data_IF_894268778751
#
_entry.id   IF_894268778751
#
_cell.length_a   1.000
_cell.length_b   1.000
_cell.length_c   1.000
_cell.angle_alpha   90.00
_cell.angle_beta   90.00
_cell.angle_gamma   90.00
#
_symmetry.space_group_name_H-M   'P 1'
#
loop_
_entity.id
_entity.type
_entity.pdbx_description
1 polymer ?
#
# COMPACT_ATOMS: atom_id res chain seq x y z
N UNK A 1 -13.81 -8.35 12.41
CA UNK A 1 -12.86 -9.63 11.50
C UNK A 1 -11.42 -8.81 11.75
N UNK A 2 -10.44 -9.65 12.15
CA UNK A 2 -8.93 -9.15 12.37
C UNK A 2 -8.92 -9.26 10.86
N UNK A 3 -8.22 -8.05 10.31
CA UNK A 3 -7.17 -7.75 8.64
C UNK A 3 -6.17 -8.19 8.80
N UNK A 4 -5.27 -8.80 8.35
CA UNK A 4 -3.77 -9.26 7.72
C UNK A 4 -3.69 -7.98 6.93
N UNK A 5 -2.50 -7.75 6.72
CA UNK A 5 -1.70 -7.41 5.52
C UNK A 5 -2.12 -7.37 4.43
N UNK A 6 -1.29 -9.21 4.08
CA UNK A 6 -1.37 -9.92 3.27
C UNK A 6 -3.09 -10.02 2.66
N UNK A 7 -3.91 -10.16 3.30
CA UNK A 7 -5.42 -10.22 3.12
C UNK A 7 -5.94 -9.26 2.50
N UNK A 8 -5.30 -7.72 2.67
CA UNK A 8 -6.07 -6.52 2.19
C UNK A 8 -4.87 -6.34 0.81
N UNK A 9 -3.93 -7.00 0.82
CA UNK A 9 -2.61 -6.49 -0.71
C UNK A 9 -3.89 -8.07 -1.39
N UNK A 10 -4.23 -9.08 -1.16
CA UNK A 10 -5.00 -9.96 -1.95
C UNK A 10 -6.38 -9.65 -2.48
N UNK A 11 -6.98 -8.71 -1.49
CA UNK A 11 -8.26 -8.28 -2.14
C UNK A 11 -7.47 -6.91 -3.44
N UNK A 12 -7.08 -5.79 -2.67
CA UNK A 12 -6.50 -5.18 -3.83
C UNK A 12 -6.06 -5.63 -5.25
N UNK A 13 -5.34 -6.91 -5.08
CA UNK A 13 -5.01 -7.67 -6.51
C UNK A 13 -5.62 -8.20 -7.26
N UNK A 14 -6.88 -8.57 -6.65
CA UNK A 14 -7.99 -9.43 -7.24
C UNK A 14 -8.86 -8.21 -8.19
N UNK A 15 -8.86 -6.99 -7.46
CA UNK A 15 -9.15 -5.99 -8.41
C UNK A 15 -8.21 -4.92 -9.30
N UNK A 16 -6.50 -5.45 -9.18
CA UNK A 16 -5.65 -4.82 -9.82
C UNK A 16 -5.90 -3.03 -8.88
N UNK A 17 -6.49 -3.05 -7.92
CA UNK A 17 -6.31 -1.81 -7.12
C UNK A 17 -7.82 -1.38 -7.16
N UNK A 18 -7.64 -0.71 -5.72
CA UNK A 18 -9.22 -0.55 -5.15
C UNK A 18 -9.02 1.25 -4.58
N UNK A 19 -10.01 1.71 -4.06
CA UNK A 19 -10.15 3.21 -3.39
C UNK A 19 -10.55 2.36 -1.97
N UNK A 20 -9.69 3.44 -1.07
CA UNK A 20 -9.95 3.05 0.26
C UNK A 20 -11.83 2.50 0.74
N UNK A 21 -12.60 3.56 -0.28
CA UNK A 21 -13.63 2.88 0.05
C UNK A 21 -14.26 1.93 -0.56
N UNK A 22 -13.89 1.39 -1.62
CA UNK A 22 -14.46 0.14 -2.73
C UNK A 22 -13.37 -0.89 -1.81
N UNK A 23 -12.56 -1.21 -0.82
CA UNK A 23 -11.85 -1.72 0.01
C UNK A 23 -12.46 -1.80 1.60
N UNK A 24 -13.30 -1.38 1.94
CA UNK A 24 -13.83 -1.18 2.62
C UNK A 24 -15.52 -2.15 2.67
N UNK A 25 -15.87 -1.80 1.21
CA UNK A 25 -17.31 -2.09 0.94
C UNK A 25 -17.25 -3.63 0.54
N UNK A 26 -16.10 -4.07 0.56
CA UNK A 26 -15.77 -5.50 0.06
C UNK A 26 -15.64 -6.32 1.55
N UNK A 27 -15.05 -5.56 2.00
CA UNK A 27 -14.45 -6.46 3.58
C UNK A 27 -15.63 -6.44 4.49
N UNK A 28 -16.33 -4.99 4.48
CA UNK A 28 -17.69 -5.14 5.13
C UNK A 28 -19.06 -6.46 4.52
N UNK A 29 -18.93 -6.54 3.51
CA UNK A 29 -19.79 -7.47 2.85
C UNK A 29 -19.42 -8.77 3.14
N UNK A 30 -18.34 -9.10 3.14
CA UNK A 30 -17.54 -10.18 3.34
C UNK A 30 -18.06 -10.96 5.16
N UNK A 31 -17.62 -9.64 5.70
CA UNK A 31 -17.49 -9.72 7.53
C UNK A 31 -19.34 -9.99 7.76
N UNK A 32 -19.87 -9.81 6.93
CA UNK A 32 -21.54 -9.37 6.96
C UNK A 32 -22.06 -11.42 6.64
N UNK A 33 -21.17 -11.36 5.83
CA UNK A 33 -22.02 -13.31 5.26
C UNK A 33 -20.87 -14.29 6.09
N UNK A 34 -19.86 -13.84 6.41
CA UNK A 34 -19.44 -14.60 8.04
C UNK A 34 -20.09 -14.56 9.45
N UNK A 35 -20.91 -13.63 9.36
CA UNK A 35 -21.34 -13.40 10.89
C UNK A 35 -20.01 -12.39 11.75
N UNK A 36 -19.42 -11.96 11.23
CA UNK A 36 -18.03 -11.51 11.60
C UNK A 36 -18.71 -9.51 12.20
N UNK A 37 -17.96 -9.62 13.09
CA UNK A 37 -17.81 -7.37 13.29
C UNK A 37 -17.11 -7.13 12.19
N UNK A 38 -17.49 -5.88 11.79
CA UNK A 38 -16.62 -5.36 10.76
C UNK A 38 -16.78 -3.69 11.62
N UNK A 39 -15.68 -2.81 11.50
CA UNK A 39 -15.39 -1.88 12.06
C UNK A 39 -14.25 -0.79 11.44
N UNK A 40 -15.13 0.29 10.90
CA UNK A 40 -14.64 1.51 9.70
C UNK A 40 -12.91 1.74 10.08
N UNK A 41 -13.23 2.15 11.71
CA UNK A 41 -12.22 2.66 11.95
C UNK A 41 -10.63 1.73 12.00
N UNK A 42 -11.17 0.43 12.90
CA UNK A 42 -10.28 -0.66 12.31
C UNK A 42 -9.45 -0.72 11.72
N UNK A 43 -10.27 -0.90 10.59
CA UNK A 43 -10.34 -1.24 9.00
C UNK A 43 -9.16 0.05 8.28
N UNK A 44 -9.52 1.19 8.76
CA UNK A 44 -8.71 2.32 8.26
C UNK A 44 -7.62 2.23 8.72
N UNK A 45 -7.58 1.96 10.33
CA UNK A 45 -6.08 1.63 10.67
C UNK A 45 -5.03 0.73 10.28
N UNK A 46 -5.97 -0.53 9.81
CA UNK A 46 -5.17 -1.82 9.08
C UNK A 46 -4.66 -1.15 7.79
N UNK A 47 -5.40 -0.38 7.00
CA UNK A 47 -4.97 0.39 5.49
C UNK A 47 -3.83 0.93 6.18
N UNK A 48 -3.82 1.72 6.92
CA UNK A 48 -2.32 2.63 7.07
C UNK A 48 -1.44 2.20 7.65
N UNK A 49 -1.71 0.87 8.25
CA UNK A 49 0.01 0.61 8.72
C UNK A 49 0.31 -0.72 7.48
N UNK A 50 -0.56 -1.05 6.94
CA UNK A 50 -0.26 -1.98 5.56
C UNK A 50 0.47 -1.02 4.54
N UNK A 51 0.00 0.03 4.37
CA UNK A 51 0.82 1.08 4.01
C UNK A 51 2.16 1.70 4.47
N UNK A 52 2.35 1.83 5.92
CA UNK A 52 3.39 2.04 6.37
C UNK A 52 4.55 0.64 6.23
N UNK A 53 3.93 -0.08 6.37
CA UNK A 53 4.73 -1.53 5.94
C UNK A 53 5.40 -1.60 5.05
N UNK A 54 4.95 -0.72 3.49
CA UNK A 54 4.61 -1.32 2.25
C UNK A 54 4.05 -2.27 1.14
N UNK A 55 2.81 -3.18 2.37
CA UNK A 55 2.40 -4.13 2.13
C UNK A 55 1.50 -3.58 1.03
N UNK A 56 0.45 -2.28 0.89
CA UNK A 56 0.29 -1.41 0.12
C UNK A 56 0.64 -0.03 -0.31
N UNK A 57 0.34 0.02 -1.53
CA UNK A 57 1.20 1.38 -2.33
C UNK A 57 -0.39 2.47 -2.87
N UNK A 58 -0.56 3.69 -1.88
CA UNK A 58 -1.24 4.52 -2.55
C UNK A 58 -0.97 5.42 -3.79
N UNK A 59 -1.43 5.69 -5.05
CA UNK A 59 -1.20 5.86 -5.78
C UNK A 59 -2.19 7.27 -6.11
N UNK A 60 -1.50 8.83 -6.14
CA UNK A 60 -1.85 9.93 -6.21
C UNK A 60 -3.17 9.77 -7.19
N UNK A 61 -4.25 10.70 -7.26
CA UNK A 61 -5.36 10.76 -8.23
C UNK A 61 -4.04 11.36 -9.64
N UNK A 62 -3.11 12.19 -9.52
CA UNK A 62 -2.48 12.57 -10.05
C UNK A 62 -1.64 11.95 -11.21
N UNK A 63 -1.07 10.74 -10.87
CA UNK A 63 -0.84 9.80 -11.61
C UNK A 63 -1.69 8.81 -12.37
N UNK A 64 -2.85 9.15 -11.81
CA UNK A 64 -3.84 8.04 -12.63
C UNK A 64 -5.04 9.13 -13.60
N UNK A 65 -4.52 10.01 -13.89
CA UNK A 65 -4.79 10.85 -14.98
C UNK A 65 -5.57 10.51 -16.25
N UNK A 66 -4.84 9.24 -16.67
CA UNK A 66 -5.44 8.13 -17.62
C UNK A 66 -5.87 6.49 -17.96
N UNK A 67 -6.20 6.58 -16.09
CA UNK A 67 -6.72 5.43 -16.38
C UNK A 67 -8.44 5.28 -15.56
N UNK A 68 -9.30 4.75 -16.98
CA UNK A 68 -10.88 4.24 -16.49
C UNK A 68 -10.86 3.99 -15.16
N UNK A 69 -12.32 4.01 -14.87
CA UNK A 69 -13.42 3.47 -13.72
C UNK A 69 -12.75 4.12 -12.77
N UNK A 70 -11.74 4.57 -12.33
CA UNK A 70 -11.66 5.57 -10.87
C UNK A 70 -12.22 7.13 -11.17
N UNK A 71 -13.13 7.72 -9.92
CA UNK A 71 -13.23 9.14 -9.94
C UNK A 71 -12.00 9.76 -9.42
N UNK A 72 -11.99 11.17 -10.43
CA UNK A 72 -11.09 11.95 -10.53
C UNK A 72 -10.69 12.74 -9.21
N UNK A 73 -9.72 12.50 -8.68
CA UNK A 73 -9.14 13.03 -6.93
C UNK A 73 -9.22 12.44 -6.25
N UNK A 74 -9.70 10.39 -6.60
CA UNK A 74 -9.56 9.40 -5.47
C UNK A 74 -8.36 8.61 -5.91
N UNK A 75 -7.19 8.48 -4.79
CA UNK A 75 -6.22 7.48 -4.55
C UNK A 75 -6.59 6.57 -4.89
N UNK A 76 -5.66 4.99 -5.55
CA UNK A 76 -5.96 4.27 -5.26
C UNK A 76 -4.78 3.55 -4.62
N UNK A 77 -5.18 2.21 -3.49
CA UNK A 77 -4.67 1.29 -3.24
C UNK A 77 -4.25 0.19 -3.83
N UNK A 78 -3.17 -0.11 -4.10
CA UNK A 78 -2.38 -1.38 -5.08
C UNK A 78 -1.34 -2.20 -4.25
N UNK A 79 -1.22 -3.37 -4.92
CA UNK A 79 -0.21 -4.30 -3.80
C UNK A 79 1.14 -3.22 -3.73
N UNK A 80 1.81 -3.28 -2.69
CA UNK A 80 3.42 -2.57 -2.26
C UNK A 80 4.67 -3.95 -2.36
N UNK A 81 5.18 -3.48 -2.40
CA UNK A 81 6.75 -4.49 -2.94
C UNK A 81 6.83 -5.22 -1.66
N UNK A 82 6.45 -5.39 -0.10
CA UNK A 82 6.34 -6.07 0.84
C UNK A 82 5.11 -6.92 0.68
N UNK A 83 4.26 -6.87 -0.12
CA UNK A 83 3.20 -7.51 0.04
C UNK A 83 3.46 -9.35 -0.36
N UNK A 84 2.56 -9.65 0.26
CA UNK A 84 2.23 -11.34 -0.26
C UNK A 84 1.01 -11.70 -0.20
N UNK A 85 0.66 -11.37 -1.33
CA UNK A 85 -1.01 -11.22 -1.65
C UNK A 85 -1.85 -12.61 -1.05
N UNK A 86 -2.67 -12.78 -0.18
CA UNK A 86 -3.56 -13.82 0.18
C UNK A 86 -5.16 -13.56 0.08
N UNK A 87 -5.87 -14.22 -0.27
CA UNK A 87 -7.35 -13.96 -0.42
C UNK A 87 -7.49 -14.01 1.13
N UNK A 88 -8.63 -13.14 2.26
CA UNK A 88 -9.48 -13.40 3.22
C UNK A 88 -10.59 -14.69 2.67
N UNK A 89 -10.75 -15.88 3.79
CA UNK A 89 -11.76 -16.91 3.58
C UNK A 89 -12.39 -16.54 2.12
N UNK A 90 -13.66 -16.28 1.93
CA UNK A 90 -14.29 -16.33 0.87
C UNK A 90 -14.74 -15.45 -0.11
N UNK A 91 -13.26 -14.69 0.22
CA UNK A 91 -12.87 -13.58 -0.54
C UNK A 91 -12.93 -13.95 -2.19
N UNK A 92 -12.84 -14.76 -2.60
CA UNK A 92 -12.43 -15.18 -4.12
C UNK A 92 -13.98 -14.85 -5.07
N UNK A 93 -15.17 -14.56 -4.37
CA UNK A 93 -16.60 -14.25 -4.73
C UNK A 93 -16.65 -12.69 -4.81
N UNK A 94 -15.82 -11.86 -4.03
CA UNK A 94 -15.68 -10.60 -4.25
C UNK A 94 -16.15 -9.86 -5.64
N UNK A 95 -15.41 -9.91 -6.76
CA UNK A 95 -15.98 -9.98 -8.10
C UNK A 95 -16.76 -10.13 -8.66
N UNK A 96 -18.02 -10.47 -7.98
CA UNK A 96 -19.09 -10.83 -8.34
C UNK A 96 -20.05 -10.17 -6.91
N UNK A 97 -19.65 -9.89 -6.02
CA UNK A 97 -20.83 -9.59 -4.88
C UNK A 97 -20.33 -7.40 -4.80
N UNK A 98 -19.37 -7.32 -5.12
CA UNK A 98 -19.06 -5.94 -5.54
C UNK A 98 -18.75 -5.55 -6.43
N UNK A 99 -19.35 -3.65 -7.03
CA UNK A 99 -19.59 -3.02 -8.00
C UNK A 99 -18.47 -2.13 -8.52
N UNK A 100 -16.98 -3.06 -7.75
CA UNK A 100 -16.00 -2.24 -8.17
C UNK A 100 -14.80 -2.77 -9.58
N UNK A 101 -14.53 -2.10 -10.82
CA UNK A 101 -14.47 -2.61 -11.70
C UNK A 101 -12.79 -3.13 -11.66
N UNK A 102 -12.54 -4.13 -12.18
CA UNK A 102 -10.55 -4.42 -12.50
C UNK A 102 -10.16 -3.45 -13.20
N UNK A 103 -8.64 -3.46 -12.52
CA UNK A 103 -8.35 -1.79 -13.10
C UNK A 103 -6.66 -2.86 -13.34
N UNK A 104 -6.20 -2.07 -14.20
CA UNK A 104 -4.94 -2.25 -15.35
C UNK A 104 -4.38 -1.25 -14.67
N UNK A 105 -3.34 -1.08 -13.43
CA UNK A 105 -2.84 0.20 -12.89
C UNK A 105 -1.07 0.09 -13.68
N UNK A 106 -0.94 0.72 -14.37
CA UNK A 106 0.73 0.86 -15.55
C UNK A 106 1.53 1.31 -14.14
N UNK A 107 2.39 0.28 -14.91
CA UNK A 107 3.88 0.05 -13.53
C UNK A 107 4.37 1.41 -13.27
N UNK A 108 4.83 2.01 -13.98
CA UNK A 108 5.24 3.55 -13.94
C UNK A 108 4.61 4.17 -12.74
N UNK A 109 3.22 4.27 -12.82
CA UNK A 109 2.37 4.81 -11.52
C UNK A 109 2.66 4.03 -10.23
N UNK A 110 2.70 2.83 -10.39
CA UNK A 110 3.10 2.09 -8.99
C UNK A 110 4.71 2.73 -8.41
N UNK A 111 5.53 2.64 -9.59
CA UNK A 111 6.68 3.16 -9.23
C UNK A 111 7.20 4.29 -8.80
N UNK A 112 6.30 5.04 -9.23
CA UNK A 112 6.15 7.27 -8.98
C UNK A 112 5.74 6.95 -7.63
N UNK A 113 4.64 6.22 -7.31
CA UNK A 113 4.32 6.17 -5.88
C UNK A 113 5.46 5.43 -4.70
N UNK A 114 5.83 4.30 -5.25
CA UNK A 114 6.62 3.70 -4.21
C UNK A 114 8.21 4.59 -4.30
N UNK A 115 8.33 5.56 -4.79
CA UNK A 115 9.52 6.64 -4.91
C UNK A 115 9.36 8.11 -4.23
N UNK A 116 7.54 8.62 -4.21
CA UNK A 116 7.55 9.69 -3.66
C UNK A 116 7.60 8.98 -1.92
N UNK A 117 7.19 7.79 -1.70
CA UNK A 117 6.84 7.25 -0.24
C UNK A 117 8.18 7.08 0.30
N UNK A 118 9.40 6.54 -0.07
CA UNK A 118 10.46 6.06 0.06
C UNK A 118 11.62 7.65 -0.01
N UNK A 119 11.01 8.55 -0.80
CA UNK A 119 11.94 10.21 -0.63
C UNK A 119 11.46 10.63 0.78
N UNK A 120 10.18 10.07 1.21
CA UNK A 120 9.57 10.91 2.61
C UNK A 120 10.34 10.02 3.50
N UNK A 121 10.36 8.89 3.69
CA UNK A 121 10.98 8.19 4.79
C UNK A 121 12.61 8.68 4.82
N UNK A 122 13.06 8.18 3.58
CA UNK A 122 14.60 9.78 3.55
C UNK A 122 14.62 10.98 4.26
N UNK A 123 13.91 11.59 3.85
CA UNK A 123 14.19 12.65 4.64
C UNK A 123 13.93 12.85 5.62
N UNK A 124 13.03 11.62 6.45
CA UNK A 124 13.03 11.35 7.87
C UNK A 124 14.38 10.82 8.88
N UNK A 125 14.68 9.47 7.63
CA UNK A 125 16.35 9.67 7.90
C UNK A 125 17.27 10.52 8.33
N UNK A 126 17.26 11.76 7.65
CA UNK A 126 17.96 12.98 7.16
C UNK A 126 18.23 13.91 8.86
N UNK A 127 16.46 13.86 9.00
CA UNK A 127 15.62 14.44 10.13
C UNK A 127 15.75 14.00 11.81
N UNK A 128 16.41 12.83 11.25
CA UNK A 128 16.16 11.81 12.66
C UNK A 128 17.79 11.74 13.31
N UNK A 129 18.61 12.22 12.88
CA UNK A 129 19.69 12.66 13.59
C UNK A 129 19.36 14.32 14.62
N UNK A 130 18.78 15.20 14.07
CA UNK A 130 18.34 16.16 14.91
C UNK A 130 17.48 16.23 15.78
N UNK A 131 16.69 14.64 15.90
CA UNK A 131 15.46 14.87 16.75
C UNK A 131 15.94 14.60 18.00
N UNK A 132 14.67 14.66 19.53
CA UNK A 132 15.59 13.71 20.84
C UNK A 132 14.89 12.38 20.37
N UNK A 133 15.40 11.90 21.35
CA UNK A 133 15.49 10.12 21.50
C UNK A 133 14.14 9.33 21.08
N UNK A 134 13.26 10.52 21.60
CA UNK A 134 11.77 9.45 21.89
C UNK A 134 11.24 9.53 20.51
N UNK A 135 11.40 11.29 19.79
CA UNK A 135 10.90 11.22 18.66
C UNK A 135 12.06 10.96 17.31
N UNK A 136 13.02 10.20 17.83
CA UNK A 136 13.53 8.74 16.68
C UNK A 136 12.96 7.70 16.81
N UNK A 137 12.59 7.26 18.23
CA UNK A 137 11.98 6.27 17.76
C UNK A 137 10.86 5.58 16.59
N UNK A 138 10.38 6.67 16.14
CA UNK A 138 9.47 6.36 14.86
C UNK A 138 10.12 6.77 13.46
N UNK A 139 11.42 6.72 14.08
CA UNK A 139 12.16 7.08 12.12
C UNK A 139 12.22 6.21 11.63
N UNK A 140 11.88 5.26 10.41
CA UNK A 140 12.07 4.42 9.55
C UNK A 140 13.38 3.82 9.90
N UNK A 141 13.44 2.60 9.91
CA UNK A 141 14.83 1.75 9.86
C UNK A 141 15.42 1.91 8.24
N UNK A 142 16.86 2.16 8.62
CA UNK A 142 17.10 2.55 7.06
C UNK A 142 17.77 1.01 6.68
N UNK A 143 18.14 -0.64 7.03
CA UNK A 143 18.31 -1.60 6.73
C UNK A 143 17.08 -2.19 6.06
N UNK A 144 15.60 -1.46 6.55
CA UNK A 144 14.34 -2.05 6.11
C UNK A 144 14.17 -1.05 5.11
N UNK A 145 14.43 0.01 4.62
CA UNK A 145 14.15 0.83 3.83
C UNK A 145 15.19 -0.14 2.39
N UNK A 146 16.33 -0.45 2.53
CA UNK A 146 17.09 -0.91 1.35
C UNK A 146 16.44 -1.87 1.15
N UNK A 147 15.40 -3.24 2.12
CA UNK A 147 14.87 -4.61 1.60
C UNK A 147 14.13 -3.79 0.93
N UNK A 148 13.17 -2.91 1.11
CA UNK A 148 11.93 -2.60 -0.04
C UNK A 148 12.12 -1.82 -0.96
N UNK A 149 13.80 -1.62 -1.30
CA UNK A 149 14.27 -1.07 -2.37
C UNK A 149 14.41 -2.22 -3.34
N UNK A 150 15.05 -3.39 -3.05
CA UNK A 150 14.96 -4.29 -3.93
C UNK A 150 13.98 -5.46 -3.93
N UNK A 151 13.12 -5.16 -3.18
CA UNK A 151 11.31 -5.64 -3.39
C UNK A 151 10.60 -4.79 -4.27
N UNK A 152 11.33 -3.44 -4.28
CA UNK A 152 10.43 -2.15 -4.99
C UNK A 152 10.85 -3.03 -6.74
N UNK A 153 12.16 -3.03 -6.92
CA UNK A 153 12.81 -3.63 -8.21
C UNK A 153 12.68 -4.67 -8.76
N UNK A 154 12.20 -5.65 -7.31
CA UNK A 154 11.37 -7.20 -8.33
C UNK A 154 9.68 -6.63 -8.73
N UNK A 155 9.21 -5.92 -8.01
CA UNK A 155 7.67 -5.72 -8.41
C UNK A 155 7.53 -5.07 -9.74
N UNK A 156 8.26 -3.76 -9.89
CA UNK A 156 8.11 -2.81 -10.68
C UNK A 156 9.17 -3.07 -12.00
N UNK A 157 10.19 -3.81 -11.63
CA UNK A 157 11.47 -3.89 -12.97
C UNK A 157 12.03 -2.97 -12.85
N UNK A 158 11.93 -1.85 -11.83
CA UNK A 158 13.47 -0.66 -12.04
C UNK A 158 14.13 -0.88 -10.85
N UNK A 159 15.44 -0.48 -10.75
CA UNK A 159 16.43 -1.14 -10.75
C UNK A 159 16.43 -0.15 -8.45
N UNK A 160 16.32 0.52 -8.65
CA UNK A 160 16.07 2.03 -7.19
C UNK A 160 17.33 2.18 -6.96
N UNK A 161 18.40 1.57 -7.51
CA UNK A 161 19.93 2.21 -6.84
C UNK A 161 20.24 3.86 -6.67
N UNK A 162 19.66 4.58 -7.17
CA UNK A 162 19.77 6.46 -6.39
C UNK A 162 19.02 6.05 -5.36
N UNK A 163 18.04 5.68 -5.30
CA UNK A 163 17.47 5.61 -3.53
C UNK A 163 18.21 4.72 -2.59
N UNK A 164 18.58 3.71 -3.22
CA UNK A 164 19.87 2.94 -2.18
C UNK A 164 21.00 3.79 -1.70
N UNK A 165 21.33 4.67 -3.08
CA UNK A 165 22.75 5.78 -2.29
C UNK A 165 22.10 6.63 -1.23
N UNK A 166 21.15 7.16 -1.47
CA UNK A 166 20.50 8.27 -0.42
C UNK A 166 20.26 7.49 0.34
N UNK A 167 19.50 6.50 0.70
CA UNK A 167 19.50 5.43 2.43
C UNK A 167 20.60 5.95 2.75
N UNK A 168 21.77 4.98 2.58
CA UNK A 168 23.28 5.14 2.61
C UNK A 168 23.79 6.66 2.80
N UNK A 169 23.66 7.24 2.51
CA UNK A 169 23.95 9.12 2.39
C UNK A 169 23.51 9.38 4.18
N UNK A 170 22.05 9.20 4.42
CA UNK A 170 21.00 9.59 5.61
C UNK A 170 21.48 8.74 6.62
N UNK A 171 22.10 7.92 6.58
CA UNK A 171 22.81 6.73 7.88
C UNK A 171 23.75 7.20 8.65
#
# INVERSE_FOLDING_TARGET
MSLDPDELAGVCDLFGGLTRDELAAALADLAARRGDDYDRETHDAAVADACEAYVLVEISPDALDSLDGVAADVPLLVIGPRAFPTLPEGGEDLPHLIDAPRRDVPSDAVETAIRARLAADVAALDDGETRDRESAADAPDADVLIDVTYDAAALTGTDFADVRERIADAR
#
